data_IF_501123266214
#
_entry.id   IF_501123266214
#
_cell.length_a   1.000
_cell.length_b   1.000
_cell.length_c   1.000
_cell.angle_alpha   90.00
_cell.angle_beta   90.00
_cell.angle_gamma   90.00
#
_symmetry.space_group_name_H-M   'P 1'
#
loop_
_entity.id
_entity.type
_entity.pdbx_description
1 polymer ?
#
# COMPACT_ATOMS: atom_id res chain seq x y z
N UNK A 1 -59.69 5.32 5.98
CA UNK A 1 -59.10 6.16 5.37
C UNK A 1 -57.68 6.35 4.62
N UNK A 2 -57.14 5.99 3.50
CA UNK A 2 -56.22 5.92 3.00
C UNK A 2 -55.76 7.26 3.14
N UNK A 3 -53.73 7.46 3.79
CA UNK A 3 -53.42 8.57 3.26
C UNK A 3 -51.89 8.05 2.45
N UNK A 4 -52.29 8.32 1.33
CA UNK A 4 -51.23 8.35 0.34
C UNK A 4 -49.66 9.11 0.70
N UNK A 5 -48.36 8.34 1.11
CA UNK A 5 -47.32 9.61 0.84
C UNK A 5 -46.69 8.88 -0.14
N UNK A 6 -46.54 10.37 -0.97
CA UNK A 6 -45.89 10.65 -2.10
C UNK A 6 -44.26 10.54 -1.99
N UNK A 7 -43.53 9.25 -2.90
CA UNK A 7 -41.95 9.68 -2.51
C UNK A 7 -41.50 10.46 -3.67
N UNK A 8 -41.42 11.49 -3.29
CA UNK A 8 -40.81 12.78 -4.13
C UNK A 8 -39.34 11.84 -4.91
N UNK A 9 -38.95 11.70 -6.09
CA UNK A 9 -38.18 11.24 -6.56
C UNK A 9 -37.02 12.46 -6.47
N UNK A 10 -36.04 12.63 -6.02
CA UNK A 10 -34.86 13.29 -6.07
C UNK A 10 -33.98 12.53 -7.56
N UNK A 11 -33.95 13.70 -8.43
CA UNK A 11 -33.09 13.76 -9.46
C UNK A 11 -31.92 13.70 -9.26
N UNK A 12 -31.32 12.85 -10.10
CA UNK A 12 -29.74 12.50 -10.29
C UNK A 12 -29.61 14.39 -11.10
N UNK A 13 -28.73 15.35 -10.51
CA UNK A 13 -28.11 15.99 -11.21
C UNK A 13 -26.54 15.43 -12.17
N UNK A 14 -26.49 15.28 -12.86
CA UNK A 14 -26.00 15.24 -14.01
C UNK A 14 -25.39 16.57 -14.00
N UNK A 15 -24.23 16.35 -12.96
CA UNK A 15 -22.94 17.56 -12.84
C UNK A 15 -22.13 16.76 -14.18
N UNK A 16 -22.25 17.01 -15.25
CA UNK A 16 -21.61 16.92 -16.23
C UNK A 16 -20.26 17.18 -16.08
N UNK A 17 -19.28 16.03 -15.90
CA UNK A 17 -18.02 15.98 -16.51
C UNK A 17 -16.87 17.00 -16.82
N UNK A 18 -16.63 17.48 -16.27
CA UNK A 18 -15.38 18.89 -17.04
C UNK A 18 -14.14 18.01 -17.73
N UNK A 19 -13.66 17.21 -16.57
CA UNK A 19 -12.57 16.29 -17.10
C UNK A 19 -12.73 15.57 -18.54
N UNK A 20 -13.92 15.55 -18.89
CA UNK A 20 -14.44 13.97 -19.97
C UNK A 20 -14.08 15.23 -21.23
N UNK A 21 -14.66 16.54 -21.43
CA UNK A 21 -14.93 17.19 -22.50
C UNK A 21 -13.17 17.60 -22.67
N UNK A 22 -12.51 17.78 -21.70
CA UNK A 22 -11.02 18.06 -21.63
C UNK A 22 -10.35 16.87 -21.93
N UNK A 23 -10.02 15.93 -21.91
CA UNK A 23 -9.96 14.94 -22.30
C UNK A 23 -10.02 14.72 -23.42
N UNK A 24 -11.28 15.19 -24.19
CA UNK A 24 -11.68 14.38 -25.50
C UNK A 24 -11.02 15.29 -26.70
N UNK A 25 -10.95 17.03 -25.68
CA UNK A 25 -9.80 17.82 -26.47
C UNK A 25 -8.72 17.96 -27.07
N UNK A 26 -8.00 17.52 -25.83
CA UNK A 26 -6.45 16.92 -25.56
C UNK A 26 -6.23 15.93 -26.93
N UNK A 27 -7.22 15.00 -26.75
CA UNK A 27 -6.90 13.62 -27.32
C UNK A 27 -7.11 13.55 -29.10
N UNK A 28 -7.60 14.74 -29.58
CA UNK A 28 -8.32 15.49 -31.07
C UNK A 28 -7.12 16.34 -31.56
N UNK A 29 -6.74 16.83 -30.41
CA UNK A 29 -5.32 18.10 -31.38
C UNK A 29 -4.05 17.26 -31.98
N UNK A 30 -3.94 17.58 -32.74
CA UNK A 30 -2.80 17.18 -33.58
C UNK A 30 -1.91 17.74 -33.48
N UNK A 31 -0.40 16.43 -33.18
CA UNK A 31 1.00 17.31 -32.88
C UNK A 31 1.13 17.37 -31.31
N UNK A 32 0.19 16.89 -30.46
CA UNK A 32 0.39 16.94 -28.93
C UNK A 32 1.04 16.00 -28.72
N UNK A 33 1.31 14.58 -29.32
CA UNK A 33 1.91 13.85 -29.02
C UNK A 33 3.50 13.25 -29.24
N UNK A 34 3.59 14.42 -29.98
CA UNK A 34 5.40 15.09 -30.42
C UNK A 34 5.89 15.43 -29.33
N UNK A 35 5.08 16.12 -28.46
CA UNK A 35 5.58 16.74 -27.47
C UNK A 35 5.72 16.98 -25.93
N UNK A 36 5.72 15.83 -25.69
CA UNK A 36 5.93 15.32 -24.26
C UNK A 36 7.29 14.63 -24.24
N UNK A 37 7.72 15.74 -23.49
CA UNK A 37 9.21 15.35 -23.48
C UNK A 37 9.37 14.45 -22.19
N UNK A 38 10.46 13.58 -21.16
CA UNK A 38 10.71 12.66 -20.20
C UNK A 38 10.82 13.68 -19.03
N UNK A 39 10.42 15.09 -19.30
CA UNK A 39 10.84 15.93 -18.01
C UNK A 39 9.07 16.50 -17.75
N UNK A 40 7.94 15.92 -19.01
CA UNK A 40 6.72 16.52 -19.15
C UNK A 40 5.70 15.34 -17.84
N UNK A 41 6.63 13.89 -17.43
CA UNK A 41 6.68 12.92 -16.70
C UNK A 41 6.58 13.27 -15.52
N UNK A 42 7.13 14.16 -15.29
CA UNK A 42 7.50 14.43 -13.47
C UNK A 42 6.07 15.37 -12.90
N UNK A 43 5.41 16.41 -13.84
CA UNK A 43 4.25 16.92 -14.00
C UNK A 43 3.21 16.31 -13.79
N UNK A 44 3.23 15.27 -14.73
CA UNK A 44 2.00 14.02 -14.65
C UNK A 44 1.76 13.32 -13.39
N UNK A 45 3.04 13.10 -12.67
CA UNK A 45 2.68 12.31 -11.63
C UNK A 45 2.39 13.20 -10.32
N UNK A 46 1.96 14.47 -10.55
CA UNK A 46 1.05 15.40 -9.58
C UNK A 46 0.12 15.38 -10.12
N UNK A 47 -0.65 14.43 -11.15
CA UNK A 47 -2.77 14.98 -11.62
C UNK A 47 -2.93 13.16 -11.42
N UNK A 48 -4.00 13.71 -11.24
CA UNK A 48 -5.24 12.82 -10.73
C UNK A 48 -4.94 11.39 -11.53
N UNK A 49 -5.81 10.49 -11.03
CA UNK A 49 -5.50 9.51 -11.41
C UNK A 49 -5.96 8.88 -12.63
N UNK A 50 -6.91 9.67 -13.17
CA UNK A 50 -7.58 9.85 -14.53
C UNK A 50 -6.55 10.07 -15.67
N UNK A 51 -6.22 11.30 -15.28
CA UNK A 51 -4.47 12.10 -15.72
C UNK A 51 -3.46 11.13 -15.65
N UNK A 52 -3.16 10.56 -14.74
CA UNK A 52 -2.62 8.90 -14.87
C UNK A 52 -2.46 8.19 -15.48
N UNK A 53 -3.70 7.47 -16.01
CA UNK A 53 -4.14 6.54 -16.79
C UNK A 53 -3.96 7.45 -18.37
N UNK A 54 -4.41 8.37 -18.29
CA UNK A 54 -4.37 8.88 -19.95
C UNK A 54 -2.59 9.33 -20.26
N UNK A 55 -1.71 9.58 -19.40
CA UNK A 55 -0.31 9.56 -19.53
C UNK A 55 0.27 8.32 -19.41
N UNK A 56 -0.07 7.42 -19.08
CA UNK A 56 0.26 5.75 -19.11
C UNK A 56 -0.20 5.63 -20.79
N UNK A 57 -1.51 5.77 -20.75
CA UNK A 57 -1.82 5.52 -22.30
C UNK A 57 -1.14 6.24 -23.55
N UNK A 58 -1.04 7.34 -23.38
CA UNK A 58 -0.42 8.06 -24.38
C UNK A 58 1.01 7.39 -24.40
N UNK A 59 2.12 7.11 -23.45
CA UNK A 59 2.87 6.57 -22.93
C UNK A 59 3.16 5.07 -23.99
N UNK A 60 2.24 4.71 -23.52
CA UNK A 60 2.53 2.89 -24.25
C UNK A 60 2.00 3.26 -25.93
N UNK A 61 1.18 4.14 -25.92
CA UNK A 61 1.25 4.54 -27.52
C UNK A 61 1.81 4.50 -28.32
N UNK A 62 2.85 5.35 -27.80
CA UNK A 62 3.92 6.21 -28.48
C UNK A 62 5.72 5.17 -28.55
N UNK A 63 5.47 4.53 -27.98
CA UNK A 63 6.59 3.49 -27.81
C UNK A 63 7.24 3.81 -26.99
N UNK A 64 6.89 4.60 -25.92
CA UNK A 64 7.55 5.69 -24.88
C UNK A 64 8.45 4.90 -23.99
N UNK A 65 9.33 6.59 -22.96
CA UNK A 65 10.45 6.14 -22.06
C UNK A 65 9.92 5.67 -21.10
N UNK A 66 8.54 5.28 -20.61
CA UNK A 66 8.05 4.58 -19.17
C UNK A 66 8.25 3.03 -19.77
N UNK A 67 8.43 2.65 -20.94
CA UNK A 67 9.00 1.10 -21.08
C UNK A 67 10.30 1.01 -21.01
N UNK A 68 11.29 2.08 -21.76
CA UNK A 68 12.86 2.24 -21.25
C UNK A 68 13.07 2.28 -19.92
N UNK A 69 12.20 2.90 -18.87
CA UNK A 69 12.32 3.37 -17.70
C UNK A 69 12.17 1.95 -16.67
N UNK A 70 10.97 1.45 -17.28
CA UNK A 70 10.51 -0.16 -15.88
C UNK A 70 11.37 -1.34 -16.16
N UNK A 71 12.06 -0.92 -17.10
CA UNK A 71 13.06 -1.91 -18.37
C UNK A 71 14.72 -1.87 -17.46
N UNK A 72 14.71 -0.57 -16.51
CA UNK A 72 16.01 -0.40 -15.94
C UNK A 72 15.52 -0.29 -14.13
N UNK A 73 14.57 0.35 -13.89
CA UNK A 73 13.81 0.72 -12.01
C UNK A 73 12.79 0.56 -12.22
N UNK A 74 12.22 1.37 -11.05
CA UNK A 74 10.81 1.70 -10.54
C UNK A 74 10.39 2.75 -10.22
N UNK A 75 9.48 3.63 -10.40
CA UNK A 75 8.92 4.94 -9.73
C UNK A 75 7.66 4.85 -9.69
N UNK A 76 7.13 4.94 -8.00
CA UNK A 76 5.83 4.34 -7.64
C UNK A 76 5.68 5.48 -6.25
N UNK A 77 4.09 5.97 -6.41
CA UNK A 77 3.94 6.71 -5.08
C UNK A 77 2.53 6.55 -4.87
N UNK A 78 2.35 5.25 -5.32
CA UNK A 78 0.62 4.72 -5.11
C UNK A 78 0.66 4.32 -3.68
N UNK A 79 -0.54 3.14 -3.40
CA UNK A 79 -0.92 2.16 -2.56
C UNK A 79 -0.02 1.51 -2.30
N UNK A 80 0.52 1.52 -0.71
CA UNK A 80 1.44 0.88 -0.02
C UNK A 80 1.11 -0.79 -0.52
N UNK A 81 0.28 -1.34 -0.51
CA UNK A 81 -0.13 -2.18 -0.73
C UNK A 81 0.27 -2.94 -2.13
N UNK A 82 0.03 -2.25 -2.99
CA UNK A 82 0.17 -2.49 -4.39
C UNK A 82 1.85 -2.20 -4.80
N UNK A 83 2.52 -1.41 -4.00
CA UNK A 83 3.69 -1.45 -4.01
C UNK A 83 4.52 -2.78 -3.25
N UNK A 84 3.96 -2.94 -2.57
CA UNK A 84 4.89 -4.41 -1.88
C UNK A 84 4.04 -5.50 -2.88
N UNK A 85 3.30 -5.91 -3.50
CA UNK A 85 2.58 -6.96 -4.05
C UNK A 85 3.04 -6.89 -5.96
N UNK A 86 3.81 -5.83 -6.48
CA UNK A 86 3.79 -5.45 -7.23
C UNK A 86 5.53 -5.10 -7.64
N UNK A 87 5.28 -3.76 -7.33
CA UNK A 87 6.09 -3.18 -7.58
C UNK A 87 8.12 -3.33 -7.40
N UNK A 88 7.94 -3.65 -5.36
CA UNK A 88 9.17 -4.44 -4.98
C UNK A 88 9.41 -5.66 -5.45
N UNK A 89 8.62 -6.40 -5.80
CA UNK A 89 8.99 -7.71 -6.55
C UNK A 89 9.51 -7.88 -8.02
N UNK A 90 9.16 -6.66 -8.32
CA UNK A 90 9.40 -5.90 -10.26
C UNK A 90 10.79 -5.82 -9.89
N UNK A 91 11.02 -4.97 -8.87
CA UNK A 91 12.30 -4.26 -8.90
C UNK A 91 13.47 -5.29 -8.57
N UNK A 92 13.38 -6.32 -7.86
CA UNK A 92 14.02 -7.20 -6.96
C UNK A 92 14.50 -8.25 -8.10
N UNK A 93 13.30 -8.31 -8.94
CA UNK A 93 13.57 -9.01 -10.17
C UNK A 93 14.35 -8.89 -11.22
N UNK A 94 14.45 -7.29 -10.86
CA UNK A 94 15.12 -6.55 -11.78
C UNK A 94 16.65 -6.67 -11.42
N UNK A 95 16.94 -6.55 -10.06
CA UNK A 95 18.02 -6.42 -9.45
C UNK A 95 18.48 -7.66 -9.79
N UNK A 96 18.07 -9.20 -9.61
CA UNK A 96 18.79 -10.63 -9.59
C UNK A 96 18.91 -10.97 -11.11
N UNK A 97 18.59 -9.72 -12.38
CA UNK A 97 18.59 -9.64 -13.78
C UNK A 97 20.25 -9.39 -13.79
N UNK A 98 20.49 -8.24 -13.14
CA UNK A 98 21.45 -7.42 -12.86
C UNK A 98 21.09 -5.97 -13.77
N UNK A 99 20.22 -5.34 -13.91
CA UNK A 99 19.12 -4.76 -14.80
C UNK A 99 18.72 -3.28 -14.05
N UNK A 100 18.08 -3.58 -12.46
CA UNK A 100 17.93 -2.44 -11.54
C UNK A 100 19.02 -1.54 -11.36
N UNK A 101 18.89 -0.28 -12.32
CA UNK A 101 19.77 0.87 -11.76
C UNK A 101 19.44 2.08 -10.84
N UNK A 102 17.86 2.01 -10.38
CA UNK A 102 17.03 2.98 -9.57
C UNK A 102 16.31 2.23 -9.60
N UNK A 103 15.44 3.00 -7.94
CA UNK A 103 14.37 2.89 -7.56
C UNK A 103 13.92 4.33 -6.88
N UNK A 104 12.16 4.78 -7.02
CA UNK A 104 11.49 5.98 -6.39
C UNK A 104 10.76 6.00 -5.62
N UNK A 105 10.28 6.13 -4.77
CA UNK A 105 9.33 5.83 -3.46
C UNK A 105 8.69 7.20 -2.48
N UNK A 106 8.20 6.62 -2.21
CA UNK A 106 7.84 7.73 -0.58
C UNK A 106 8.32 7.87 0.32
N UNK A 107 8.91 8.44 1.17
CA UNK A 107 9.68 8.74 2.79
C UNK A 107 9.21 7.21 3.14
N UNK A 108 10.52 6.37 4.01
CA UNK A 108 10.73 5.31 4.90
C UNK A 108 10.63 4.04 3.82
N UNK A 109 10.46 4.05 2.65
CA UNK A 109 10.44 2.96 1.80
C UNK A 109 11.93 2.57 1.36
N UNK A 110 13.28 2.77 1.66
CA UNK A 110 14.59 2.84 1.43
C UNK A 110 14.86 1.64 1.98
N UNK A 111 13.97 1.12 3.09
CA UNK A 111 14.50 -0.13 3.61
C UNK A 111 13.83 -1.42 3.24
N UNK A 112 12.63 -1.05 2.42
CA UNK A 112 12.04 -1.98 1.36
C UNK A 112 12.86 -2.65 -0.29
N UNK A 113 13.98 -1.33 -0.27
CA UNK A 113 14.60 -1.42 -1.75
C UNK A 113 15.55 -1.60 -1.41
N UNK A 114 16.37 -2.05 0.19
CA UNK A 114 17.83 -2.01 0.57
C UNK A 114 19.00 -2.56 -1.16
N UNK A 115 18.47 -3.48 -1.79
CA UNK A 115 18.30 -3.82 -2.76
C UNK A 115 19.31 -2.80 -3.77
N UNK A 116 18.47 -1.44 -4.01
CA UNK A 116 18.72 -0.58 -5.06
C UNK A 116 19.93 0.00 -5.13
N UNK A 117 20.71 0.33 -5.97
CA UNK A 117 21.86 0.49 -6.34
C UNK A 117 21.55 2.27 -6.10
N UNK A 118 20.46 2.84 -6.25
CA UNK A 118 20.05 4.39 -6.00
C UNK A 118 18.71 4.25 -5.71
N UNK A 119 18.41 4.59 -4.59
CA UNK A 119 16.85 4.32 -4.07
C UNK A 119 16.73 5.88 -3.90
N UNK A 120 15.56 6.82 -4.44
CA UNK A 120 15.49 8.23 -4.24
C UNK A 120 13.98 8.04 -3.86
N UNK A 121 13.91 8.91 -2.17
CA UNK A 121 12.54 9.12 -1.65
C UNK A 121 12.28 10.50 -1.38
N UNK A 122 11.00 10.74 -2.04
CA UNK A 122 10.20 11.90 -2.20
C UNK A 122 8.99 12.19 -1.07
N UNK A 123 9.03 13.21 -0.98
CA UNK A 123 7.81 14.01 -0.23
C UNK A 123 6.76 14.28 -0.88
N UNK A 124 6.24 12.75 -1.39
CA UNK A 124 4.82 13.08 -2.33
C UNK A 124 4.01 12.43 -1.90
N UNK A 125 2.54 12.45 -1.33
CA UNK A 125 1.65 11.83 -0.72
C UNK A 125 1.13 10.65 -1.51
N UNK A 126 0.97 9.21 -0.89
CA UNK A 126 0.43 8.64 -1.74
C UNK A 126 -1.19 8.55 -2.43
N UNK A 127 -1.32 8.37 -3.09
CA UNK A 127 -2.20 8.22 -3.86
C UNK A 127 -2.79 6.68 -4.30
N UNK A 128 -3.94 6.71 -4.88
CA UNK A 128 -4.61 5.33 -5.21
C UNK A 128 -4.05 5.43 -7.52
N UNK A 129 -3.11 5.10 -7.37
CA UNK A 129 -2.31 4.89 -8.58
C UNK A 129 -2.49 3.28 -8.89
N UNK A 130 -3.08 3.07 -10.04
CA UNK A 130 -2.67 1.49 -10.23
C UNK A 130 -1.62 1.14 -10.73
N UNK A 131 -1.54 0.12 -10.53
CA UNK A 131 0.20 -0.72 -11.10
C UNK A 131 0.05 -1.48 -12.31
N UNK A 132 -1.02 -1.47 -13.39
CA UNK A 132 -1.03 -1.70 -14.33
C UNK A 132 0.14 -1.68 -15.42
N UNK A 133 0.91 -0.77 -15.20
CA UNK A 133 2.37 -0.74 -15.72
C UNK A 133 3.05 -1.75 -15.29
N UNK A 134 2.75 -1.74 -14.45
CA UNK A 134 4.41 -3.50 -13.84
C UNK A 134 3.82 -4.68 -14.80
N UNK A 135 4.36 -5.46 -15.33
CA UNK A 135 4.47 -6.63 -15.73
C UNK A 135 4.59 -7.79 -14.95
N UNK A 136 3.63 -7.55 -13.71
CA UNK A 136 3.14 -8.20 -12.83
C UNK A 136 1.69 -8.41 -13.22
N UNK A 137 1.31 -9.66 -13.30
CA UNK A 137 -0.33 -10.03 -13.40
C UNK A 137 -1.30 -9.58 -12.53
N UNK A 138 -1.39 -8.21 -12.04
CA UNK A 138 -1.87 -7.77 -10.23
C UNK A 138 -3.18 -7.22 -11.44
N UNK A 139 -2.95 -7.09 -12.48
CA UNK A 139 -4.13 -5.73 -13.20
C UNK A 139 -5.50 -6.44 -12.44
N UNK A 140 -5.80 -7.05 -12.98
CA UNK A 140 -7.74 -7.33 -12.64
C UNK A 140 -7.82 -7.26 -11.08
N UNK A 141 -6.92 -7.60 -10.17
CA UNK A 141 -7.13 -7.78 -8.63
C UNK A 141 -7.47 -6.11 -7.99
N UNK A 142 -7.02 -4.73 -8.86
CA UNK A 142 -7.02 -3.36 -8.67
C UNK A 142 -8.59 -3.26 -9.13
N UNK A 143 -9.15 -3.75 -10.00
CA UNK A 143 -10.36 -3.62 -10.68
C UNK A 143 -11.55 -4.42 -9.61
N UNK A 144 -12.00 -3.43 -8.54
CA UNK A 144 -13.18 -4.22 -7.78
C UNK A 144 -14.14 -4.96 -8.34
N UNK A 145 -13.78 -5.12 -10.16
CA UNK A 145 -14.86 -5.78 -10.64
C UNK A 145 -14.56 -7.53 -10.44
N UNK A 146 -15.76 -8.03 -9.80
CA UNK A 146 -15.24 -9.36 -9.88
C UNK A 146 -15.14 -10.09 -10.93
N UNK A 147 -15.78 -9.46 -12.18
CA UNK A 147 -15.24 -10.56 -13.47
C UNK A 147 -14.05 -10.42 -14.17
N UNK A 148 -13.52 -9.90 -13.39
CA UNK A 148 -11.54 -9.25 -14.17
C UNK A 148 -10.42 -10.35 -13.18
N UNK A 149 -10.45 -11.41 -11.96
CA UNK A 149 -9.51 -11.65 -11.39
C UNK A 149 -8.86 -12.32 -12.72
N UNK A 150 -7.33 -12.47 -12.89
CA UNK A 150 -6.63 -12.94 -13.83
C UNK A 150 -6.51 -14.57 -13.12
N UNK A 151 -6.92 -15.14 -13.93
CA UNK A 151 -6.99 -16.85 -13.42
C UNK A 151 -5.19 -16.68 -13.09
N UNK A 152 -4.35 -16.39 -13.28
CA UNK A 152 -3.13 -16.56 -12.44
C UNK A 152 -2.44 -15.29 -12.31
N UNK A 153 -1.56 -15.18 -11.31
CA UNK A 153 -1.03 -13.98 -11.42
C UNK A 153 0.45 -14.49 -12.19
N UNK A 154 0.88 -13.56 -13.11
CA UNK A 154 2.49 -13.71 -14.19
C UNK A 154 3.60 -13.26 -13.20
N UNK A 155 4.24 -14.56 -12.88
CA UNK A 155 5.37 -14.07 -11.65
C UNK A 155 6.53 -14.55 -12.49
N UNK A 156 6.73 -14.58 -13.49
CA UNK A 156 7.88 -14.29 -14.73
C UNK A 156 8.74 -13.43 -14.21
N UNK A 157 8.22 -12.36 -14.23
CA UNK A 157 9.16 -11.14 -13.84
C UNK A 157 8.46 -10.76 -12.11
N UNK A 158 8.18 -11.71 -11.43
CA UNK A 158 8.24 -11.27 -9.70
C UNK A 158 9.08 -12.22 -9.36
N UNK A 159 10.11 -11.72 -8.34
CA UNK A 159 10.80 -12.17 -7.26
C UNK A 159 10.08 -11.38 -5.69
N UNK A 160 10.29 -12.26 -4.98
CA UNK A 160 9.89 -11.90 -3.36
C UNK A 160 11.24 -11.38 -2.97
N UNK A 161 11.42 -9.95 -2.45
CA UNK A 161 13.32 -9.65 -1.64
C UNK A 161 12.77 -10.53 -0.69
N UNK A 162 14.16 -10.96 0.04
CA UNK A 162 14.33 -12.21 1.16
C UNK A 162 14.66 -11.41 2.98
N UNK A 163 13.15 -10.67 2.98
CA UNK A 163 13.51 -9.84 3.67
C UNK A 163 13.36 -10.33 5.30
N UNK A 164 13.16 -11.74 5.44
CA UNK A 164 13.39 -12.66 6.75
C UNK A 164 14.73 -12.48 7.41
N UNK A 165 15.76 -13.07 5.96
CA UNK A 165 16.85 -13.10 5.80
C UNK A 165 17.79 -11.84 6.30
N UNK A 166 17.48 -10.80 5.26
CA UNK A 166 18.31 -9.30 5.36
C UNK A 166 17.97 -8.86 6.76
N UNK A 167 16.88 -8.68 7.23
CA UNK A 167 16.17 -7.97 8.75
C UNK A 167 16.39 -8.68 9.61
N UNK A 168 16.72 -10.18 10.06
CA UNK A 168 16.98 -10.42 11.42
C UNK A 168 17.69 -10.19 12.05
N UNK A 169 17.17 -9.97 13.51
CA UNK A 169 17.64 -8.72 14.38
C UNK A 169 17.77 -9.79 15.70
N UNK A 170 18.41 -9.51 16.16
CA UNK A 170 18.45 -10.35 18.11
C UNK A 170 17.58 -9.27 18.80
N UNK A 171 17.50 -8.55 18.54
CA UNK A 171 17.06 -7.05 19.43
C UNK A 171 15.46 -7.18 19.21
N UNK A 172 14.81 -8.12 18.58
CA UNK A 172 13.46 -8.11 18.30
C UNK A 172 13.27 -9.72 18.85
N UNK A 173 14.02 -10.39 18.99
CA UNK A 173 13.87 -11.99 19.74
C UNK A 173 13.22 -11.83 21.26
N UNK A 174 11.99 -12.09 21.49
CA UNK A 174 11.68 -12.06 22.91
C UNK A 174 11.66 -13.75 23.69
N UNK A 175 11.46 -13.71 24.79
CA UNK A 175 12.14 -14.87 25.66
C UNK A 175 10.54 -15.73 25.50
N UNK A 176 9.84 -15.33 24.52
CA UNK A 176 8.47 -16.30 24.15
C UNK A 176 8.63 -16.40 22.57
N UNK A 177 7.77 -17.55 21.78
CA UNK A 177 7.79 -17.21 20.38
C UNK A 177 6.91 -15.92 20.15
N UNK A 178 7.24 -15.09 18.80
CA UNK A 178 6.85 -13.41 18.77
C UNK A 178 5.41 -14.57 18.20
N UNK A 179 4.31 -12.88 18.09
CA UNK A 179 3.06 -13.33 17.43
C UNK A 179 2.75 -11.81 17.41
N UNK A 180 2.67 -11.42 15.86
CA UNK A 180 2.39 -9.24 15.87
C UNK A 180 0.95 -9.51 15.05
N UNK A 181 0.03 -8.54 15.81
CA UNK A 181 -1.70 -8.66 15.57
C UNK A 181 -1.49 -7.32 14.95
N UNK A 182 -1.27 -7.06 13.97
CA UNK A 182 -1.80 -6.05 13.08
C UNK A 182 -3.55 -5.62 13.04
N UNK A 183 -3.08 -4.23 13.59
CA UNK A 183 -4.81 -3.59 13.27
C UNK A 183 -4.64 -2.42 12.39
N UNK A 184 -5.93 -2.40 11.68
CA UNK A 184 -6.04 -0.61 11.17
C UNK A 184 -6.89 -0.53 10.87
N UNK A 185 -7.63 0.90 11.61
CA UNK A 185 -8.71 1.41 11.31
C UNK A 185 -9.05 2.53 10.36
N UNK A 186 -9.48 2.80 9.17
CA UNK A 186 -9.50 3.89 8.08
C UNK A 186 -10.81 4.17 7.73
N UNK A 187 -10.92 5.44 7.22
CA UNK A 187 -12.32 5.73 6.43
C UNK A 187 -12.25 5.33 5.14
N UNK A 188 -11.42 4.18 4.53
CA UNK A 188 -11.65 3.54 3.46
C UNK A 188 -13.06 2.52 3.96
N UNK A 189 -14.00 3.19 2.46
CA UNK A 189 -15.37 2.28 2.47
C UNK A 189 -15.54 0.96 1.56
N UNK A 190 -15.33 -0.47 1.99
CA UNK A 190 -15.56 -1.49 0.65
C UNK A 190 -16.77 -1.23 0.32
N UNK A 191 -16.88 -0.70 -1.01
CA UNK A 191 -18.40 -0.92 -1.30
C UNK A 191 -19.51 -1.92 -1.28
N UNK A 192 -19.42 -2.82 -0.86
CA UNK A 192 -20.03 -4.03 -0.43
C UNK A 192 -20.87 -4.69 0.73
N UNK A 193 -19.84 -3.13 1.50
CA UNK A 193 -20.60 -3.95 3.00
C UNK A 193 -20.94 -2.22 3.78
N UNK A 194 -20.92 -0.79 2.89
CA UNK A 194 -21.51 0.36 3.40
C UNK A 194 -20.61 0.60 4.77
N UNK A 195 -19.75 -0.76 6.14
CA UNK A 195 -19.29 -0.80 6.94
C UNK A 195 -17.64 -0.49 6.92
N UNK A 196 -17.22 0.06 8.03
CA UNK A 196 -15.57 0.01 7.61
C UNK A 196 -15.71 -1.83 8.14
N UNK A 197 -14.92 -2.46 7.27
CA UNK A 197 -14.66 -3.82 7.54
C UNK A 197 -12.80 -4.18 8.04
N UNK A 198 -11.73 -3.23 7.77
CA UNK A 198 -10.50 -3.25 8.11
C UNK A 198 -9.90 -3.31 9.51
N UNK A 199 -11.15 -3.35 10.69
CA UNK A 199 -10.55 -3.58 11.75
C UNK A 199 -11.22 -4.64 12.47
N UNK A 200 -10.62 -4.98 13.64
CA UNK A 200 -10.85 -5.74 14.95
C UNK A 200 -11.27 -4.70 15.93
N UNK A 201 -12.60 -5.05 15.81
CA UNK A 201 -13.34 -5.00 17.09
C UNK A 201 -12.63 -4.92 18.69
N UNK A 202 -12.40 -4.04 19.38
CA UNK A 202 -11.36 -3.70 20.61
C UNK A 202 -12.01 -4.80 21.41
N UNK A 203 -13.63 -5.13 21.62
CA UNK A 203 -13.75 -6.66 22.28
C UNK A 203 -13.00 -7.74 21.57
N UNK A 204 -12.85 -8.01 20.20
CA UNK A 204 -12.52 -9.41 19.86
C UNK A 204 -10.86 -8.83 20.03
N UNK A 205 -10.61 -7.91 19.98
CA UNK A 205 -8.57 -7.73 19.87
C UNK A 205 -8.90 -7.84 21.42
N UNK A 206 -9.00 -7.88 22.38
CA UNK A 206 -9.18 -8.01 23.96
C UNK A 206 -8.69 -9.96 23.89
N UNK A 207 -9.60 -10.44 23.49
CA UNK A 207 -10.02 -11.92 23.17
C UNK A 207 -8.60 -12.37 22.87
N UNK A 208 -8.62 -12.11 21.43
CA UNK A 208 -7.37 -12.68 20.49
C UNK A 208 -6.45 -12.35 21.53
N UNK A 209 -5.82 -11.48 21.86
CA UNK A 209 -4.80 -10.62 22.38
C UNK A 209 -4.68 -12.10 23.67
N UNK A 210 -5.67 -11.83 24.74
CA UNK A 210 -5.72 -12.46 26.04
C UNK A 210 -5.12 -14.13 25.94
N UNK A 211 -5.19 -14.73 24.63
CA UNK A 211 -5.42 -16.15 24.07
C UNK A 211 -4.37 -16.42 23.77
N UNK A 212 -3.27 -15.35 22.91
CA UNK A 212 -2.07 -15.44 22.15
C UNK A 212 -0.86 -15.42 23.11
N UNK A 213 -1.08 -14.29 24.44
CA UNK A 213 0.20 -13.82 25.27
C UNK A 213 -0.20 -15.61 26.18
N UNK A 214 -0.74 -16.36 26.45
CA UNK A 214 -0.67 -17.83 26.84
C UNK A 214 0.50 -18.10 26.48
N UNK A 215 0.82 -18.31 25.24
CA UNK A 215 1.74 -18.77 24.35
C UNK A 215 2.93 -18.01 23.93
N UNK A 216 2.72 -16.73 23.54
CA UNK A 216 3.37 -16.06 22.83
C UNK A 216 3.62 -14.59 23.43
N UNK A 217 4.83 -14.06 23.20
CA UNK A 217 5.08 -12.84 23.35
C UNK A 217 3.94 -11.75 21.98
N UNK A 218 3.16 -11.57 22.63
CA UNK A 218 2.17 -10.65 21.45
C UNK A 218 2.89 -9.20 21.63
N UNK A 219 3.25 -8.65 20.00
CA UNK A 219 3.54 -7.74 19.75
C UNK A 219 2.22 -6.83 18.96
N UNK A 220 1.60 -5.78 19.69
CA UNK A 220 0.26 -5.22 18.95
C UNK A 220 0.61 -3.86 17.70
N UNK A 221 0.38 -4.14 16.47
CA UNK A 221 0.77 -3.29 15.49
C UNK A 221 -0.29 -2.81 15.32
N UNK A 222 -0.82 -1.48 15.53
CA UNK A 222 -1.83 -0.34 15.20
C UNK A 222 -1.17 1.03 15.00
N UNK A 223 -0.74 1.24 13.61
CA UNK A 223 -0.49 2.43 13.28
C UNK A 223 -1.10 3.95 13.99
N UNK A 224 -0.84 5.00 14.15
CA UNK A 224 -0.99 6.47 14.34
C UNK A 224 -1.03 6.73 13.17
N UNK A 225 -1.66 8.08 12.68
CA UNK A 225 -1.89 9.15 12.19
C UNK A 225 -0.32 9.31 12.22
N UNK A 226 0.41 9.24 13.47
CA UNK A 226 1.70 10.04 13.42
C UNK A 226 3.02 8.79 12.94
N UNK A 227 2.15 7.99 13.00
CA UNK A 227 3.49 6.68 12.66
C UNK A 227 3.24 6.69 10.99
N UNK A 228 2.62 6.81 10.14
CA UNK A 228 2.68 6.74 8.86
C UNK A 228 2.58 8.19 8.18
N UNK A 229 3.63 7.79 7.62
CA UNK A 229 3.94 9.69 6.38
C UNK A 229 3.58 9.04 5.00
N UNK A 230 2.52 9.96 5.02
CA UNK A 230 2.15 10.30 3.54
C UNK A 230 0.71 8.79 2.90
N UNK A 231 0.59 8.26 3.89
CA UNK A 231 -0.90 7.33 3.71
C UNK A 231 -2.02 8.68 3.05
N UNK A 232 -2.50 8.05 2.02
CA UNK A 232 -4.10 9.34 1.36
C UNK A 232 -4.93 8.96 2.18
N UNK A 233 -5.02 7.94 3.06
CA UNK A 233 -6.49 7.38 4.01
C UNK A 233 -5.96 8.07 5.34
N UNK A 234 -6.73 8.62 6.30
CA UNK A 234 -7.12 8.99 7.51
C UNK A 234 -7.70 7.96 8.27
N UNK A 235 -6.31 7.90 9.19
CA UNK A 235 -5.93 6.56 10.23
C UNK A 235 -7.13 7.39 11.59
N UNK A 236 -8.48 6.50 11.67
CA UNK A 236 -9.23 6.46 13.38
C UNK A 236 -8.19 6.03 14.30
N UNK A 237 -8.60 6.70 15.26
CA UNK A 237 -8.03 6.52 16.72
C UNK A 237 -9.25 5.71 17.34
N UNK A 238 -8.88 4.36 18.06
CA UNK A 238 -10.05 3.41 18.51
C UNK A 238 -9.77 3.23 19.85
N UNK A 239 -8.95 3.70 20.46
CA UNK A 239 -8.85 3.87 21.74
C UNK A 239 -7.70 2.33 22.32
N UNK A 240 -7.91 1.89 21.46
CA UNK A 240 -7.92 -0.15 21.23
C UNK A 240 -6.11 -0.67 21.71
N UNK A 241 -5.44 0.60 21.52
CA UNK A 241 -3.61 0.56 22.12
C UNK A 241 -3.99 0.40 23.37
N UNK A 242 -4.68 1.36 24.07
CA UNK A 242 -5.05 1.98 25.67
C UNK A 242 -5.89 0.69 26.15
N UNK A 243 -6.82 0.75 25.56
CA UNK A 243 -7.80 -0.92 26.03
C UNK A 243 -6.63 -2.16 26.39
N UNK A 244 -5.57 -2.12 25.10
CA UNK A 244 -4.78 -3.90 24.85
C UNK A 244 -3.93 -3.07 26.35
N UNK A 245 -3.38 -1.70 26.79
CA UNK A 245 -2.45 -1.66 27.28
C UNK A 245 -2.98 -1.69 29.25
N UNK A 246 -4.15 -1.57 29.52
CA UNK A 246 -5.03 -1.68 30.30
C UNK A 246 -5.53 -3.10 30.97
N UNK A 247 -5.56 -3.88 29.71
CA UNK A 247 -6.37 -5.37 29.96
C UNK A 247 -4.82 -6.11 30.42
N UNK A 248 -3.77 -5.51 29.21
CA UNK A 248 -2.58 -6.78 28.72
C UNK A 248 -1.57 -6.00 29.45
N UNK A 249 -0.89 -5.14 30.69
CA UNK A 249 0.15 -4.75 30.47
C UNK A 249 1.89 -4.67 29.79
N UNK A 250 2.07 -6.27 29.58
CA UNK A 250 2.90 -7.01 29.09
C UNK A 250 2.79 -7.12 27.58
N UNK A 251 1.83 -7.04 26.77
CA UNK A 251 1.77 -7.26 25.88
C UNK A 251 2.70 -5.43 25.27
N UNK A 252 3.46 -5.88 24.28
CA UNK A 252 3.96 -5.16 23.37
C UNK A 252 3.35 -3.95 22.58
N UNK A 253 3.31 -2.97 22.15
CA UNK A 253 3.13 -2.35 20.92
C UNK A 253 4.35 -1.21 19.66
N UNK A 254 3.71 -1.50 18.59
CA UNK A 254 4.68 -1.25 18.18
C UNK A 254 5.26 0.45 18.15
N UNK A 255 4.70 0.97 19.00
CA UNK A 255 4.63 2.35 19.27
C UNK A 255 6.14 1.92 20.71
N UNK A 256 5.94 1.76 22.02
CA UNK A 256 6.99 0.94 22.39
C UNK A 256 8.08 0.53 21.96
N UNK A 257 8.23 -0.39 20.82
CA UNK A 257 9.40 -0.39 20.31
C UNK A 257 10.00 0.73 19.43
N UNK A 258 9.25 1.18 18.74
CA UNK A 258 9.67 2.79 18.17
C UNK A 258 10.16 3.74 18.97
N UNK A 259 10.11 3.93 20.30
CA UNK A 259 10.15 5.01 21.37
C UNK A 259 11.80 4.09 21.57
N UNK A 260 12.10 2.42 21.71
CA UNK A 260 13.14 1.94 22.17
C UNK A 260 14.68 2.11 21.28
N UNK A 261 13.63 2.46 19.63
CA UNK A 261 14.58 2.42 18.47
C UNK A 261 14.61 3.46 17.89
N UNK A 262 14.68 4.98 18.72
CA UNK A 262 14.27 5.60 17.61
C UNK A 262 14.52 6.02 16.33
N UNK A 263 16.28 5.64 16.12
CA UNK A 263 16.72 5.50 14.88
C UNK A 263 16.44 4.65 13.42
N UNK A 264 15.10 4.25 13.87
CA UNK A 264 14.43 3.17 12.53
C UNK A 264 13.85 4.04 11.98
N UNK A 265 12.92 4.15 10.76
CA UNK A 265 11.80 4.75 10.23
C UNK A 265 10.85 3.16 10.50
N UNK A 266 9.96 3.69 10.39
CA UNK A 266 8.58 2.71 10.65
C UNK A 266 8.42 1.47 10.03
N UNK A 267 8.42 1.42 9.02
CA UNK A 267 8.89 0.42 7.92
C UNK A 267 9.89 -0.54 8.04
N UNK A 268 10.97 0.11 8.83
CA UNK A 268 12.12 -0.95 8.87
C UNK A 268 11.98 -1.52 10.02
N UNK A 269 11.64 -0.74 10.81
CA UNK A 269 11.41 -1.35 12.66
C UNK A 269 10.09 -2.47 12.27
N UNK A 270 9.25 -2.43 11.28
CA UNK A 270 8.12 -3.49 11.40
C UNK A 270 9.33 -4.98 10.09
N UNK A 271 9.87 -4.54 9.52
CA UNK A 271 10.63 -5.72 8.44
C UNK A 271 11.10 -6.23 9.39
N UNK A 272 12.23 -5.54 10.74
CA UNK A 272 13.28 -6.33 11.94
C UNK A 272 12.07 -7.16 12.71
N UNK A 273 11.10 -6.79 13.13
CA UNK A 273 10.00 -6.99 13.87
C UNK A 273 9.61 -8.54 12.88
N UNK A 274 9.72 -8.38 11.89
CA UNK A 274 8.53 -9.37 11.69
C UNK A 274 9.59 -10.35 11.27
N UNK A 275 11.03 -10.47 10.72
CA UNK A 275 12.35 -11.21 10.62
C UNK A 275 12.07 -12.38 11.75
N UNK A 276 11.78 -11.68 13.03
CA UNK A 276 11.94 -12.56 14.18
C UNK A 276 10.40 -13.36 14.34
N UNK A 277 9.71 -12.50 14.10
CA UNK A 277 8.28 -13.80 14.40
C UNK A 277 7.63 -14.89 14.25
N UNK A 278 6.77 -15.85 14.53
CA UNK A 278 6.55 -16.93 13.57
C UNK A 278 5.18 -17.16 13.78
N UNK A 279 4.41 -16.15 14.03
CA UNK A 279 2.80 -15.75 13.74
C UNK A 279 2.46 -14.56 13.87
N UNK A 280 1.44 -14.43 12.80
CA UNK A 280 0.97 -13.02 12.64
C UNK A 280 -0.46 -13.17 12.19
N UNK A 281 -1.25 -12.16 12.98
CA UNK A 281 -2.66 -12.36 12.99
C UNK A 281 -3.00 -10.40 12.57
N UNK A 282 -3.72 -10.38 11.20
CA UNK A 282 -3.78 -8.94 10.30
C UNK A 282 -4.89 -9.32 9.82
N UNK A 283 -5.88 -7.85 9.98
CA UNK A 283 -6.59 -7.12 9.14
C UNK A 283 -5.80 -6.98 7.57
N UNK A 284 -7.11 -6.84 6.74
CA UNK A 284 -6.73 -6.39 5.50
C UNK A 284 -6.10 -5.33 5.00
N UNK A 285 -5.00 -4.92 4.90
CA UNK A 285 -4.39 -3.50 4.54
C UNK A 285 -2.56 -3.92 4.08
N UNK A 286 -2.18 -3.21 4.01
CA UNK A 286 -0.26 -2.97 3.61
C UNK A 286 0.18 -3.84 4.40
N UNK A 287 0.09 -4.10 6.15
CA UNK A 287 0.69 -4.55 7.16
C UNK A 287 0.77 -6.20 6.46
N UNK A 288 -0.66 -6.26 6.27
CA UNK A 288 -1.38 -8.03 5.77
C UNK A 288 -0.16 -8.05 4.79
N UNK A 289 -0.03 -7.19 4.12
CA UNK A 289 0.57 -7.98 2.77
C UNK A 289 2.31 -7.47 3.28
N UNK A 290 2.76 -6.88 3.59
CA UNK A 290 3.70 -6.99 4.43
C UNK A 290 4.32 -8.49 5.39
N UNK A 291 3.36 -8.63 6.12
CA UNK A 291 3.63 -9.93 7.12
C UNK A 291 3.81 -11.17 5.95
N UNK A 292 2.90 -11.28 4.76
CA UNK A 292 3.06 -12.32 3.94
C UNK A 292 4.14 -12.67 3.58
N UNK A 293 5.31 -11.64 3.67
CA UNK A 293 6.80 -12.15 2.76
C UNK A 293 7.66 -12.59 4.04
N UNK A 294 6.97 -13.15 5.22
CA UNK A 294 7.74 -13.76 6.45
C UNK A 294 6.98 -14.89 7.05
#
# INVERSE_FOLDING_TARGET
QRGQRAHAAHGADDLGDPGGARLGALLRAPGLLGRVRANDIDAIACCSAKDFALASYLAHASGSPCREMLARGTRYFGEFAFELLAVVPYAYWLHRQGRLEFTVSTPDTRCLYWFSPHHEERAVPRRYVPVTEYPVGVAGSLRYDRTAFPEALDTSRWAPPPYRDVYRDERFRFGKPTCVVCNKATDERFRWHRSMTNHLPTGLLLDLVGRLRTRYQVVYNRPRAADIVNDHQAIRELGDIDAVKAAYPDTLTIQELHARHPGLGYNELQLRLYAGCERFVSVLGGSSYLASWF
#
